data_IF_570753843664
#
_entry.id   IF_570753843664
#
_cell.length_a   1.000
_cell.length_b   1.000
_cell.length_c   1.000
_cell.angle_alpha   90.00
_cell.angle_beta   90.00
_cell.angle_gamma   90.00
#
_symmetry.space_group_name_H-M   'P 1'
#
loop_
_entity.id
_entity.type
_entity.pdbx_description
1 polymer ?
#
# COMPACT_ATOMS: atom_id res chain seq x y z
N UNK A 1 -1.55 -10.24 -5.58
CA UNK A 1 -3.23 -10.33 -5.92
C UNK A 1 -3.70 -9.52 -6.68
N UNK A 2 -4.58 -9.55 -7.17
CA UNK A 2 -5.21 -9.00 -8.31
C UNK A 2 -6.71 -8.52 -9.03
N UNK A 3 -7.08 -7.60 -8.99
CA UNK A 3 -8.49 -7.63 -9.42
C UNK A 3 -9.02 -8.27 -10.55
N UNK A 4 -10.23 -8.64 -10.78
CA UNK A 4 -11.06 -9.74 -12.07
C UNK A 4 -10.67 -8.47 -13.67
N UNK A 5 -9.94 -7.69 -13.57
CA UNK A 5 -9.96 -7.42 -15.02
C UNK A 5 -9.26 -8.58 -15.69
N UNK A 6 -9.59 -8.41 -16.95
CA UNK A 6 -9.55 -9.24 -18.01
C UNK A 6 -8.09 -9.26 -18.41
N UNK A 7 -7.11 -8.31 -18.49
CA UNK A 7 -6.14 -8.18 -18.56
C UNK A 7 -4.93 -9.39 -17.21
N UNK A 8 -5.70 -9.34 -16.42
CA UNK A 8 -5.12 -10.18 -15.20
C UNK A 8 -5.56 -11.48 -15.10
N UNK A 9 -7.00 -12.36 -15.35
CA UNK A 9 -7.27 -13.31 -16.01
C UNK A 9 -6.67 -14.01 -17.33
N UNK A 10 -5.35 -13.39 -18.42
CA UNK A 10 -5.27 -13.91 -19.65
C UNK A 10 -4.66 -14.65 -19.43
N UNK A 11 -4.78 -15.59 -20.50
CA UNK A 11 -4.16 -17.02 -20.48
C UNK A 11 -2.20 -16.55 -20.45
N UNK A 12 -1.97 -15.80 -21.42
CA UNK A 12 -0.46 -15.70 -21.70
C UNK A 12 0.04 -14.98 -19.91
N UNK A 13 -0.43 -13.99 -19.54
CA UNK A 13 -0.19 -13.55 -17.82
C UNK A 13 -0.02 -14.60 -17.21
N UNK A 14 -0.90 -15.56 -17.12
CA UNK A 14 -1.12 -16.89 -16.07
C UNK A 14 0.25 -17.68 -16.71
N UNK A 15 0.32 -18.10 -17.55
CA UNK A 15 1.81 -18.77 -18.23
C UNK A 15 2.77 -17.63 -17.37
N UNK A 16 3.55 -16.37 -17.75
CA UNK A 16 4.38 -15.69 -17.38
C UNK A 16 4.54 -15.95 -16.12
N UNK A 17 2.93 -15.47 -15.20
CA UNK A 17 3.54 -15.71 -13.63
C UNK A 17 4.13 -17.36 -13.35
N UNK A 18 3.52 -18.19 -14.10
CA UNK A 18 3.78 -19.40 -14.09
C UNK A 18 5.54 -19.75 -13.90
N UNK A 19 5.89 -19.43 -14.98
CA UNK A 19 7.70 -19.28 -15.30
C UNK A 19 8.35 -18.72 -13.93
N UNK A 20 7.30 -17.38 -13.59
CA UNK A 20 8.56 -16.98 -12.17
C UNK A 20 8.28 -17.57 -11.40
N UNK A 21 7.41 -18.52 -10.98
CA UNK A 21 6.90 -19.30 -9.77
C UNK A 21 6.06 -18.42 -8.86
N UNK A 22 5.25 -17.26 -9.62
CA UNK A 22 4.59 -16.54 -8.76
C UNK A 22 3.05 -17.22 -8.50
N UNK A 23 2.79 -17.03 -7.18
CA UNK A 23 1.06 -17.75 -6.99
C UNK A 23 0.36 -16.30 -6.91
N UNK A 24 -0.03 -16.82 -8.12
CA UNK A 24 -1.46 -15.66 -8.94
C UNK A 24 -3.06 -15.73 -7.75
N UNK A 25 -3.15 -14.44 -6.81
CA UNK A 25 -4.43 -15.17 -6.12
C UNK A 25 -5.24 -13.84 -7.10
N UNK A 26 -6.72 -14.07 -7.78
CA UNK A 26 -7.46 -13.36 -8.15
C UNK A 26 -8.94 -12.81 -7.23
N UNK A 27 -8.99 -11.75 -6.87
CA UNK A 27 -9.82 -11.41 -5.96
C UNK A 27 -11.24 -11.28 -6.95
N UNK A 28 -12.44 -11.87 -5.96
CA UNK A 28 -13.80 -11.85 -7.16
C UNK A 28 -14.13 -10.28 -7.24
N UNK A 29 -15.28 -10.29 -8.19
CA UNK A 29 -16.10 -9.39 -8.72
C UNK A 29 -16.78 -8.73 -7.48
N UNK A 30 -16.69 -7.21 -7.55
CA UNK A 30 -16.75 -6.79 -6.52
C UNK A 30 -16.71 -6.61 -4.91
N UNK A 31 -15.57 -6.86 -4.66
CA UNK A 31 -15.13 -7.11 -3.47
C UNK A 31 -13.60 -6.20 -3.41
N UNK A 32 -14.00 -4.49 -2.99
CA UNK A 32 -13.25 -3.53 -3.03
C UNK A 32 -12.44 -3.77 -1.51
N UNK A 33 -12.78 -4.48 -0.85
CA UNK A 33 -11.96 -4.69 0.92
C UNK A 33 -10.82 -5.26 0.47
N UNK A 34 -10.71 -6.51 -0.69
CA UNK A 34 -9.52 -7.04 -1.03
C UNK A 34 -8.84 -6.03 -1.89
N UNK A 35 -8.99 -5.39 -2.61
CA UNK A 35 -8.15 -4.33 -3.35
C UNK A 35 -7.95 -3.18 -2.65
N UNK A 36 -8.27 -2.91 -1.51
CA UNK A 36 -8.54 -1.41 -0.58
C UNK A 36 -7.06 -1.23 -0.40
N UNK A 37 -5.92 -2.10 0.06
CA UNK A 37 -4.90 -1.01 -0.52
C UNK A 37 -4.63 -0.19 -1.11
N UNK A 38 -4.11 -0.99 -2.06
CA UNK A 38 -4.36 -0.65 -3.96
C UNK A 38 -5.24 0.51 -4.30
N UNK A 39 -6.14 0.28 -3.66
CA UNK A 39 -7.25 1.77 -3.79
C UNK A 39 -6.50 3.19 -3.12
N UNK A 40 -6.46 2.90 -1.63
CA UNK A 40 -5.93 3.65 -0.90
C UNK A 40 -4.82 4.07 -1.73
N UNK A 41 -3.56 3.66 -1.97
CA UNK A 41 -2.08 3.92 -2.17
C UNK A 41 -2.51 5.07 -3.84
N UNK A 42 -3.23 4.56 -4.70
CA UNK A 42 -4.27 5.11 -5.72
C UNK A 42 -4.48 6.13 -5.94
N UNK A 43 -5.64 6.04 -4.97
CA UNK A 43 -5.81 7.85 -3.87
C UNK A 43 -5.07 8.60 -3.77
N UNK A 44 -3.93 8.03 -2.66
CA UNK A 44 -3.11 9.06 -2.13
C UNK A 44 -2.09 9.25 -3.25
N UNK A 45 -1.64 8.97 -4.37
CA UNK A 45 -0.87 9.23 -5.47
C UNK A 45 -1.89 9.98 -6.47
N UNK A 46 -2.89 9.65 -6.57
CA UNK A 46 -3.81 10.53 -7.26
C UNK A 46 -4.18 12.59 -6.86
N UNK A 47 -3.97 12.37 -5.12
CA UNK A 47 -3.97 13.42 -4.60
C UNK A 47 -3.32 14.39 -4.82
N UNK A 48 -1.63 14.04 -4.54
CA UNK A 48 -0.15 13.97 -5.29
C UNK A 48 -0.02 14.93 -6.18
N UNK A 49 -0.61 14.29 -7.39
CA UNK A 49 -0.59 14.27 -8.69
C UNK A 49 -1.45 15.58 -9.08
N UNK A 50 -2.39 15.41 -8.57
CA UNK A 50 -3.72 16.69 -8.49
C UNK A 50 -2.95 18.09 -8.53
N UNK A 51 -2.15 18.22 -7.26
CA UNK A 51 -1.41 19.05 -6.81
C UNK A 51 -0.66 19.59 -7.48
N UNK A 52 0.39 18.93 -8.24
CA UNK A 52 1.65 19.25 -8.92
C UNK A 52 1.59 19.19 -10.46
N UNK A 53 0.58 18.74 -10.95
CA UNK A 53 0.74 18.48 -12.01
C UNK A 53 -0.16 19.91 -12.92
N UNK A 54 0.26 20.45 -13.92
CA UNK A 54 -0.14 21.78 -14.24
C UNK A 54 -1.31 21.98 -14.50
N UNK A 55 -2.11 23.07 -15.08
CA UNK A 55 -3.51 23.37 -15.35
C UNK A 55 -3.80 22.77 -16.32
N UNK A 56 -2.91 22.44 -17.31
CA UNK A 56 -3.00 21.78 -18.51
C UNK A 56 -3.20 20.14 -18.74
N UNK A 57 -2.32 19.53 -17.32
CA UNK A 57 -3.19 18.18 -16.98
C UNK A 57 -2.12 16.66 -17.76
N UNK A 58 -1.37 17.91 -18.92
CA UNK A 58 -0.53 16.89 -19.85
C UNK A 58 0.90 16.45 -19.46
N UNK A 59 1.30 17.03 -18.13
CA UNK A 59 2.88 16.71 -17.43
C UNK A 59 2.68 15.46 -16.55
N UNK A 60 1.53 14.95 -16.28
CA UNK A 60 1.85 13.81 -15.01
C UNK A 60 2.09 12.64 -15.34
N UNK A 61 2.82 12.55 -16.29
CA UNK A 61 4.18 11.15 -16.18
C UNK A 61 5.25 11.98 -15.92
N UNK A 62 5.29 12.97 -16.15
CA UNK A 62 6.77 13.88 -15.98
C UNK A 62 6.42 14.32 -14.56
N UNK A 63 5.86 13.97 -13.56
CA UNK A 63 5.29 14.28 -12.50
C UNK A 63 5.59 13.15 -11.42
N UNK A 64 5.06 11.66 -12.15
CA UNK A 64 5.03 10.77 -11.58
C UNK A 64 5.79 10.08 -11.07
N UNK A 65 7.26 10.45 -10.87
CA UNK A 65 8.46 10.21 -10.17
C UNK A 65 8.58 10.83 -8.76
N UNK A 66 8.47 12.68 -9.05
CA UNK A 66 8.20 13.50 -7.63
C UNK A 66 6.80 12.52 -6.89
N UNK A 67 6.06 12.26 -7.07
CA UNK A 67 4.66 12.09 -6.77
C UNK A 67 4.89 10.78 -6.06
N UNK A 68 5.70 9.69 -6.57
CA UNK A 68 6.24 8.45 -5.98
C UNK A 68 7.01 9.13 -5.03
N UNK A 69 7.80 9.26 -4.94
CA UNK A 69 9.17 10.00 -4.11
C UNK A 69 7.97 10.31 -2.98
N UNK A 70 7.32 11.43 -2.80
CA UNK A 70 6.63 11.93 -1.73
C UNK A 70 6.10 11.11 -1.30
N UNK A 71 5.28 10.36 -1.82
CA UNK A 71 4.14 8.72 -1.64
C UNK A 71 5.19 8.05 -0.53
N UNK A 72 6.38 7.71 -1.26
CA UNK A 72 7.01 6.53 -0.26
C UNK A 72 8.09 7.08 0.86
N UNK A 73 8.34 8.42 0.71
CA UNK A 73 9.25 9.58 1.71
C UNK A 73 8.44 9.54 2.64
N UNK A 74 7.07 9.79 2.80
CA UNK A 74 6.43 10.42 3.60
C UNK A 74 5.64 9.28 4.58
N UNK A 75 5.44 9.62 6.32
CA UNK A 75 5.30 8.82 7.20
C UNK A 75 3.68 8.61 7.23
N UNK A 76 3.56 7.32 7.09
CA UNK A 76 2.12 6.61 7.69
C UNK A 76 2.21 6.43 9.01
N UNK A 77 0.73 7.12 9.40
CA UNK A 77 0.35 6.82 11.02
C UNK A 77 0.40 5.51 10.84
N UNK A 78 -0.40 4.54 10.04
CA UNK A 78 -1.39 3.26 10.75
C UNK A 78 0.29 2.33 10.94
N UNK A 79 1.46 2.65 9.81
CA UNK A 79 2.64 1.76 10.15
C UNK A 79 3.54 2.12 10.98
N UNK A 80 3.65 3.81 11.57
CA UNK A 80 4.64 4.47 12.35
C UNK A 80 6.28 4.63 11.93
N UNK A 81 5.80 4.56 10.37
CA UNK A 81 7.10 5.18 10.02
C UNK A 81 6.79 4.82 8.54
N UNK A 82 7.86 5.66 7.64
CA UNK A 82 7.59 5.32 5.81
C UNK A 82 7.97 4.42 5.14
N UNK A 83 7.53 4.28 3.91
CA UNK A 83 7.42 2.73 3.32
C UNK A 83 9.24 2.57 2.91
N UNK A 84 9.84 3.88 2.32
CA UNK A 84 11.11 3.84 2.74
C UNK A 84 11.72 3.33 3.72
N UNK A 85 11.62 3.50 4.73
CA UNK A 85 12.14 3.13 5.81
C UNK A 85 11.90 1.95 6.51
N UNK A 86 10.80 1.29 5.81
CA UNK A 86 10.47 -0.04 5.78
C UNK A 86 10.78 -0.92 4.97
N UNK A 87 11.71 -0.37 3.90
CA UNK A 87 12.10 -1.53 2.64
C UNK A 87 13.72 -1.51 3.10
N UNK A 88 14.40 -0.35 3.23
CA UNK A 88 15.60 0.00 3.31
C UNK A 88 16.57 0.15 4.63
N UNK A 89 15.59 0.09 5.56
CA UNK A 89 15.78 0.48 7.36
C UNK A 89 16.58 2.08 7.39
N UNK A 90 16.40 2.62 6.50
CA UNK A 90 17.16 3.97 7.03
C UNK A 90 15.93 4.99 6.89
N UNK A 91 16.48 6.26 7.23
CA UNK A 91 15.48 7.39 7.09
C UNK A 91 15.77 7.86 5.40
N UNK A 92 14.97 8.30 4.94
CA UNK A 92 15.39 9.05 3.74
C UNK A 92 15.97 9.91 3.71
N UNK A 93 17.66 10.85 3.26
CA UNK A 93 17.72 11.96 3.14
C UNK A 93 16.95 12.90 2.48
N UNK A 94 16.25 13.82 2.86
CA UNK A 94 16.21 14.82 1.65
C UNK A 94 16.89 15.86 1.15
N UNK A 95 17.23 16.43 -0.26
CA UNK A 95 18.23 16.61 -0.67
C UNK A 95 18.01 18.17 -0.13
N UNK A 96 17.70 18.80 0.59
CA UNK A 96 18.42 19.63 1.55
C UNK A 96 19.04 19.48 2.73
N UNK A 97 18.59 17.82 3.17
CA UNK A 97 19.47 17.54 4.17
C UNK A 97 20.56 16.82 3.61
N UNK A 98 20.85 16.46 2.58
CA UNK A 98 22.15 15.82 1.98
C UNK A 98 23.09 17.26 2.01
N UNK A 99 22.41 18.32 1.03
CA UNK A 99 23.15 19.49 0.73
C UNK A 99 23.95 19.82 2.36
N UNK A 100 23.18 19.54 3.91
CA UNK A 100 23.60 20.36 4.86
C UNK A 100 24.66 19.33 5.83
N UNK A 101 23.87 18.07 5.93
CA UNK A 101 23.74 17.35 6.76
C UNK A 101 24.81 15.54 5.76
N UNK A 102 24.22 15.94 4.69
CA UNK A 102 25.61 14.70 4.13
C UNK A 102 26.91 14.55 4.08
N UNK A 103 27.23 15.67 3.53
CA UNK A 103 29.01 16.07 3.58
C UNK A 103 29.65 15.80 4.76
N UNK A 104 28.77 16.40 6.16
CA UNK A 104 29.54 16.07 7.28
C UNK A 104 29.69 14.49 7.83
N UNK A 105 28.39 14.50 7.57
CA UNK A 105 28.19 13.12 8.35
C UNK A 105 28.95 11.59 7.38
N UNK A 106 29.13 11.69 5.97
CA UNK A 106 29.64 11.00 4.83
C UNK A 106 31.31 11.11 5.22
N UNK A 107 31.44 12.68 5.28
CA UNK A 107 33.16 12.70 5.65
C UNK A 107 33.33 11.86 7.28
N UNK A 108 32.58 12.20 8.51
CA UNK A 108 33.10 11.77 9.74
C UNK A 108 32.78 10.22 9.74
N UNK A 109 31.76 9.66 8.87
CA UNK A 109 30.95 8.32 9.24
C UNK A 109 32.05 7.16 8.33
N UNK A 110 32.76 7.87 6.88
CA UNK A 110 33.47 6.57 6.73
C UNK A 110 34.74 6.87 6.69
N UNK A 111 35.49 7.53 7.92
CA UNK A 111 36.64 7.33 8.16
C UNK A 111 37.26 6.09 8.82
N UNK A 112 36.50 5.56 9.15
CA UNK A 112 36.58 4.15 10.24
C UNK A 112 35.64 3.47 9.78
N UNK A 113 36.26 2.50 8.52
CA UNK A 113 35.63 1.11 7.81
C UNK A 113 34.93 0.06 9.16
N UNK A 114 35.50 -0.08 10.20
CA UNK A 114 35.66 -1.58 11.15
C UNK A 114 34.06 -0.55 11.50
N UNK A 115 34.08 0.27 12.11
CA UNK A 115 33.11 1.16 13.19
C UNK A 115 31.78 1.48 11.80
N UNK A 116 31.80 1.53 10.99
CA UNK A 116 31.04 2.01 9.89
C UNK A 116 30.11 0.03 8.99
N UNK A 117 31.40 -0.43 9.38
CA UNK A 117 30.60 -2.01 9.58
C UNK A 117 29.86 -2.62 10.77
N UNK A 118 30.21 -2.46 11.51
CA UNK A 118 29.31 -2.70 12.56
C UNK A 118 28.26 -1.75 12.94
N UNK A 119 28.35 -0.82 12.42
CA UNK A 119 26.76 0.17 12.16
C UNK A 119 25.79 -0.46 11.08
N UNK A 120 26.18 -0.82 10.30
CA UNK A 120 26.01 -1.24 9.36
C UNK A 120 25.07 -2.65 9.55
N UNK A 121 25.75 -3.59 10.05
CA UNK A 121 25.49 -4.90 10.79
C UNK A 121 24.50 -4.55 11.82
N UNK A 122 24.24 -3.70 12.90
CA UNK A 122 23.52 -3.61 13.54
C UNK A 122 22.28 -2.74 12.78
N UNK A 123 22.13 -2.19 11.92
CA UNK A 123 20.93 -1.92 10.90
C UNK A 123 20.24 -2.84 10.26
N UNK A 124 21.21 -3.84 9.81
CA UNK A 124 20.16 -4.88 9.12
C UNK A 124 19.51 -5.87 10.24
N UNK A 125 20.15 -6.51 11.46
CA UNK A 125 19.67 -6.64 12.50
C UNK A 125 18.18 -5.89 12.98
N UNK A 126 18.41 -4.82 12.70
CA UNK A 126 17.20 -3.68 13.96
C UNK A 126 16.36 -4.14 12.85
N UNK A 127 16.20 -4.08 11.55
CA UNK A 127 15.24 -4.01 10.43
C UNK A 127 14.14 -4.96 10.42
N UNK A 128 14.21 -6.22 10.66
CA UNK A 128 13.62 -6.87 11.02
C UNK A 128 12.41 -6.83 12.22
N UNK A 129 12.86 -6.10 13.12
CA UNK A 129 12.31 -5.69 14.52
C UNK A 129 11.24 -4.38 14.02
N UNK A 130 12.39 -3.34 13.15
CA UNK A 130 11.16 -2.61 12.60
C UNK A 130 10.14 -3.14 12.16
N UNK A 131 10.13 -4.26 11.30
CA UNK A 131 9.14 -4.61 10.05
C UNK A 131 7.68 -5.30 10.72
N UNK A 132 8.59 -5.86 12.00
CA UNK A 132 7.05 -6.64 12.99
C UNK A 132 6.49 -5.74 13.93
N UNK A 133 7.17 -5.08 14.26
CA UNK A 133 6.71 -3.44 15.10
C UNK A 133 6.14 -2.74 13.70
N UNK A 134 6.11 -2.65 12.86
CA UNK A 134 5.49 -1.91 11.65
C UNK A 134 3.98 -2.85 11.65
N UNK A 135 4.23 -4.05 11.35
CA UNK A 135 2.86 -5.00 11.60
C UNK A 135 2.28 -4.86 12.29
N UNK A 136 2.37 -5.24 13.67
CA UNK A 136 1.47 -4.91 14.77
C UNK A 136 0.91 -3.50 15.05
N UNK A 137 1.28 -2.51 14.45
CA UNK A 137 0.99 -1.34 14.68
C UNK A 137 -0.05 -1.06 13.80
N UNK A 138 0.10 -2.37 12.44
CA UNK A 138 -1.16 -1.96 11.77
C UNK A 138 -2.32 -2.59 12.03
N UNK A 139 -1.86 -3.68 12.52
CA UNK A 139 -2.76 -4.66 13.04
C UNK A 139 -3.64 -3.80 13.69
N UNK A 140 -3.35 -2.95 14.77
CA UNK A 140 -3.85 -2.47 16.18
C UNK A 140 -4.75 -1.52 15.20
N UNK A 141 -4.21 -0.35 14.76
CA UNK A 141 -5.04 0.39 13.84
C UNK A 141 -6.30 -0.49 13.00
N UNK A 142 -6.04 -1.52 12.17
CA UNK A 142 -6.98 -2.18 11.67
C UNK A 142 -8.09 -2.57 12.76
N UNK A 143 -7.80 -3.05 13.99
CA UNK A 143 -8.50 -3.77 14.93
C UNK A 143 -9.39 -2.19 15.40
N UNK A 144 -8.93 -1.58 15.59
CA UNK A 144 -9.41 0.12 16.00
C UNK A 144 -10.51 0.60 14.94
N UNK A 145 -10.02 0.67 13.36
CA UNK A 145 -10.94 0.98 12.85
C UNK A 145 -12.15 0.14 12.57
N UNK A 146 -11.85 -1.38 12.84
CA UNK A 146 -13.25 -2.05 12.53
C UNK A 146 -13.75 -2.39 14.10
N UNK A 147 -13.48 -2.44 14.90
CA UNK A 147 -14.59 -1.37 15.93
C UNK A 147 -15.37 -0.52 15.88
N UNK A 148 -14.61 0.72 15.40
CA UNK A 148 -15.54 1.67 15.25
C UNK A 148 -16.50 1.39 14.13
N UNK A 149 -15.76 1.00 13.10
CA UNK A 149 -16.89 0.56 12.11
C UNK A 149 -18.05 -0.23 12.70
N UNK A 150 -18.07 -1.70 12.87
CA UNK A 150 -18.73 -2.35 13.73
C UNK A 150 -19.78 -1.59 13.99
N UNK A 151 -19.30 -0.93 15.38
CA UNK A 151 -20.02 -0.15 16.27
C UNK A 151 -21.23 0.68 15.71
N UNK A 152 -20.98 1.07 13.66
CA UNK A 152 -21.64 1.96 13.05
C UNK A 152 -23.05 0.60 12.34
N UNK A 153 -22.48 -0.17 12.35
CA UNK A 153 -23.10 -1.33 11.49
C UNK A 153 -24.68 -2.02 12.40
N UNK A 154 -25.63 -1.78 11.37
CA UNK A 154 -27.23 -2.46 11.88
C UNK A 154 -26.74 -3.54 11.49
N UNK A 155 -26.77 -5.04 12.63
CA UNK A 155 -26.22 -6.41 12.13
C UNK A 155 -27.94 -6.54 11.29
N UNK A 156 -28.05 -7.34 9.71
CA UNK A 156 -28.64 -7.82 9.77
C UNK A 156 -28.51 -9.57 9.32
N UNK A 157 -29.32 -10.22 9.80
CA UNK A 157 -28.75 -11.98 10.09
C UNK A 157 -30.25 -12.39 8.85
N UNK A 158 -29.32 -12.78 7.48
CA UNK A 158 -30.06 -13.75 6.65
C UNK A 158 -30.46 -14.64 6.51
N UNK A 159 -31.52 -15.51 6.36
CA UNK A 159 -32.35 -17.00 6.72
C UNK A 159 -32.16 -17.22 5.12
N UNK A 160 -31.99 -18.76 4.47
CA UNK A 160 -32.31 -19.02 3.55
C UNK A 160 -33.94 -18.86 3.28
N UNK A 161 -34.11 -18.52 1.73
CA UNK A 161 -35.37 -18.23 1.74
C UNK A 161 -35.84 -16.55 1.77
N UNK A 162 -35.28 -15.66 2.33
CA UNK A 162 -35.10 -14.06 2.65
C UNK A 162 -35.11 -13.67 1.56
N UNK A 163 -35.76 -12.91 0.60
CA UNK A 163 -35.11 -11.65 -0.48
C UNK A 163 -34.54 -10.66 0.11
N UNK A 164 -33.07 -10.85 -0.62
CA UNK A 164 -32.79 -10.39 -0.78
C UNK A 164 -32.33 -8.91 -2.07
N UNK A 165 -31.61 -7.55 -1.78
CA UNK A 165 -31.78 -6.70 -2.92
C UNK A 165 -30.11 -7.67 -3.48
N UNK A 166 -30.07 -8.09 -4.69
CA UNK A 166 -28.71 -8.40 -5.40
C UNK A 166 -28.56 -6.81 -6.40
N UNK A 167 -26.96 -6.28 -6.07
CA UNK A 167 -26.67 -5.15 -6.77
C UNK A 167 -25.97 -5.94 -8.11
N UNK A 168 -26.98 -5.62 -9.32
CA UNK A 168 -26.09 -5.59 -10.27
C UNK A 168 -25.74 -3.88 -10.63
N UNK A 169 -24.49 -4.07 -11.49
CA UNK A 169 -23.90 -2.77 -12.24
C UNK A 169 -24.65 -2.38 -13.48
N UNK A 170 -25.22 -3.10 -14.06
CA UNK A 170 -25.46 -2.99 -15.57
C UNK A 170 -26.98 -3.05 -15.25
N UNK A 171 -28.07 -3.35 -14.51
CA UNK A 171 -29.45 -3.16 -14.41
C UNK A 171 -29.78 -2.55 -13.15
N UNK A 172 -29.01 -1.54 -12.25
CA UNK A 172 -29.23 -1.69 -10.61
C UNK A 172 -29.99 -3.04 -10.14
N UNK A 173 -30.73 -2.26 -8.76
CA UNK A 173 -31.50 -3.88 -8.15
C UNK A 173 -32.58 -4.51 -8.55
N UNK A 174 -32.16 -5.39 -8.77
CA UNK A 174 -33.00 -6.63 -8.60
C UNK A 174 -33.59 -7.63 -7.39
N UNK A 175 -34.61 -7.88 -6.68
CA UNK A 175 -34.61 -8.57 -5.97
C UNK A 175 -35.07 -10.21 -6.30
N UNK A 176 -34.04 -10.84 -5.36
CA UNK A 176 -33.74 -12.41 -5.70
C UNK A 176 -33.89 -12.64 -4.12
N UNK A 177 -34.82 -14.32 -4.37
CA UNK A 177 -34.20 -15.38 -2.92
C UNK A 177 -32.42 -15.31 -3.01
N UNK A 178 -32.59 -15.38 -1.37
CA UNK A 178 -30.89 -15.79 -0.99
C UNK A 178 -31.08 -17.36 -0.81
N UNK A 179 -30.44 -17.63 -1.52
CA UNK A 179 -29.53 -19.53 -2.01
C UNK A 179 -28.21 -18.98 -1.68
N UNK A 180 -27.90 -19.91 -0.90
CA UNK A 180 -26.56 -20.21 -0.17
C UNK A 180 -25.91 -20.84 -0.84
#
# INVERSE_FOLDING_TARGET
MTDGGSHFIHGAFRKTLAKYVVNHKIVPPYHPQSSGQVELSNREIKLILQKTVNRSRKNWSKKLDDALWAYRTAYKNPMGMSQYKMVYGKACHLPLELEHKAYWAIKEINFDFKLAGEKRLFYISSLDEWRAQAYENAKFFKEKVKRWHDKRIQKREFNVGDYVLLYNSRLRFFCRQASL
#
